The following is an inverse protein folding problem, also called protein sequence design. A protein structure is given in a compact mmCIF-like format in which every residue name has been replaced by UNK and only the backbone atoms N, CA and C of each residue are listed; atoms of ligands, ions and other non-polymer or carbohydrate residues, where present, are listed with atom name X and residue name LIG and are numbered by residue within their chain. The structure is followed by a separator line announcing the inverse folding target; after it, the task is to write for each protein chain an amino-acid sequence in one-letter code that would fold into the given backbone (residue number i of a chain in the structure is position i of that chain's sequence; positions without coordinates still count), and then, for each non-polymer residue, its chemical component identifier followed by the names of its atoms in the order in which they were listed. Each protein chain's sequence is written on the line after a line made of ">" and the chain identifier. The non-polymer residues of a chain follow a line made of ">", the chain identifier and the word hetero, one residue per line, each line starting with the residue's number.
data_IF_199797128099
#
_entry.id   IF_199797128099
#
_cell.length_a   1.000
_cell.length_b   1.000
_cell.length_c   1.000
_cell.angle_alpha   90.00
_cell.angle_beta   90.00
_cell.angle_gamma   90.00
#
_symmetry.space_group_name_H-M   'P 1'
#
loop_
_entity.id
_entity.type
_entity.pdbx_description
1 polymer ?
#
# COMPACT_ATOMS: atom_id res chain seq x y z
N UNK A 1 1.76 -27.95 -11.87
CA UNK A 1 3.37 -27.53 -12.09
C UNK A 1 3.47 -26.52 -12.02
N UNK A 2 4.41 -25.75 -11.14
CA UNK A 2 4.69 -24.27 -10.66
C UNK A 2 5.51 -24.16 -12.60
N UNK A 3 4.92 -22.76 -12.62
CA UNK A 3 5.49 -22.03 -14.01
C UNK A 3 6.47 -21.81 -14.19
N UNK A 4 7.53 -21.98 -15.16
CA UNK A 4 8.58 -21.34 -15.48
C UNK A 4 8.92 -20.20 -15.47
N UNK A 5 9.89 -19.78 -14.32
CA UNK A 5 9.76 -17.96 -14.07
C UNK A 5 11.50 -17.70 -14.98
N UNK A 6 12.10 -16.98 -15.23
CA UNK A 6 13.63 -16.51 -15.74
C UNK A 6 13.44 -16.04 -13.81
N UNK A 7 12.61 -14.77 -13.39
CA UNK A 7 12.81 -14.23 -12.52
C UNK A 7 11.40 -14.54 -11.66
N UNK A 8 11.08 -15.05 -10.07
CA UNK A 8 10.19 -15.18 -9.17
C UNK A 8 10.19 -14.10 -8.14
N UNK A 9 9.26 -12.95 -8.44
CA UNK A 9 9.11 -12.13 -7.11
C UNK A 9 8.36 -13.16 -5.70
N UNK A 10 9.29 -13.20 -4.76
CA UNK A 10 8.73 -13.36 -3.48
C UNK A 10 8.74 -12.57 -2.32
N UNK A 11 7.36 -12.64 -1.73
CA UNK A 11 7.57 -11.23 -0.72
C UNK A 11 7.76 -11.77 0.95
N UNK A 12 8.79 -11.37 1.39
CA UNK A 12 9.46 -11.82 2.81
C UNK A 12 10.36 -10.59 2.76
N UNK A 13 9.71 -9.53 2.39
CA UNK A 13 10.60 -8.24 3.09
C UNK A 13 12.11 -8.77 2.37
N UNK A 14 12.73 -9.04 1.73
CA UNK A 14 13.98 -9.14 0.94
C UNK A 14 14.05 -8.38 0.08
N UNK A 15 14.96 -7.30 0.02
CA UNK A 15 15.55 -6.67 -0.86
C UNK A 15 15.99 -6.66 -1.91
N UNK A 16 15.78 -7.00 -3.19
CA UNK A 16 15.88 -7.50 -4.41
C UNK A 16 16.39 -6.46 -5.48
N UNK A 17 17.63 -6.45 -6.25
CA UNK A 17 18.19 -5.57 -7.50
C UNK A 17 18.50 -6.69 -8.34
N UNK A 18 17.99 -7.01 -9.36
CA UNK A 18 18.46 -7.39 -10.38
C UNK A 18 19.33 -6.44 -11.38
N UNK A 19 20.48 -7.01 -12.09
CA UNK A 19 21.07 -6.02 -13.16
C UNK A 19 22.13 -6.89 -13.66
N UNK A 20 22.09 -6.40 -14.73
CA UNK A 20 23.12 -6.93 -16.13
C UNK A 20 22.81 -8.56 -16.12
N UNK A 21 21.34 -9.21 -16.21
CA UNK A 21 20.91 -10.46 -16.48
C UNK A 21 20.60 -10.21 -18.24
N UNK A 22 20.48 -11.70 -18.40
CA UNK A 22 20.03 -11.59 -19.65
C UNK A 22 19.33 -12.90 -19.65
N UNK A 23 18.03 -12.64 -20.08
CA UNK A 23 17.05 -13.86 -19.85
C UNK A 23 17.04 -14.20 -21.33
N UNK A 24 16.81 -15.94 -21.77
CA UNK A 24 16.94 -16.74 -23.01
C UNK A 24 15.96 -17.35 -22.83
N UNK A 25 15.63 -17.47 -23.93
CA UNK A 25 14.57 -18.92 -24.60
C UNK A 25 13.06 -18.79 -23.91
N UNK A 26 12.06 -17.70 -23.63
CA UNK A 26 11.17 -17.82 -23.26
C UNK A 26 10.04 -17.46 -24.25
N UNK A 27 8.70 -18.34 -24.70
CA UNK A 27 7.97 -18.38 -25.22
C UNK A 27 6.98 -18.46 -25.00
N UNK A 28 5.89 -17.64 -25.80
CA UNK A 28 4.43 -17.39 -24.80
C UNK A 28 3.68 -18.47 -25.36
N UNK A 29 2.94 -18.94 -24.45
CA UNK A 29 2.30 -20.33 -24.22
C UNK A 29 0.65 -20.14 -23.65
N UNK A 30 0.07 -19.23 -24.26
CA UNK A 30 -1.19 -18.91 -23.99
C UNK A 30 -2.17 -20.35 -23.83
N UNK A 31 -2.06 -21.48 -23.88
CA UNK A 31 -2.49 -22.71 -23.76
C UNK A 31 -2.34 -22.78 -22.18
N UNK A 32 -1.43 -22.71 -21.14
CA UNK A 32 -1.09 -23.09 -20.14
C UNK A 32 -1.76 -21.77 -18.96
N UNK A 33 -2.60 -20.73 -19.97
CA UNK A 33 -3.17 -19.51 -18.90
C UNK A 33 -2.48 -19.24 -17.36
N UNK A 34 -2.87 -18.85 -16.20
CA UNK A 34 -2.27 -18.71 -15.53
C UNK A 34 -1.14 -19.45 -14.97
N UNK A 35 -0.74 -20.79 -15.43
CA UNK A 35 0.22 -21.42 -15.34
C UNK A 35 1.47 -21.37 -16.22
N UNK A 36 1.17 -20.44 -17.31
CA UNK A 36 2.07 -20.10 -18.62
C UNK A 36 3.54 -19.16 -17.98
N UNK A 37 4.90 -19.89 -18.67
CA UNK A 37 5.86 -18.98 -18.26
C UNK A 37 5.81 -17.66 -18.26
N UNK A 38 7.07 -16.99 -18.02
CA UNK A 38 7.45 -15.72 -17.76
C UNK A 38 8.26 -15.60 -17.09
N UNK A 39 9.01 -14.15 -18.09
CA UNK A 39 10.29 -13.84 -17.46
C UNK A 39 9.88 -13.58 -16.34
N UNK A 40 9.07 -12.32 -15.61
CA UNK A 40 9.00 -11.69 -15.04
C UNK A 40 8.02 -12.94 -14.36
N UNK A 41 7.91 -13.26 -13.11
CA UNK A 41 6.97 -14.04 -12.50
C UNK A 41 6.28 -13.76 -11.03
N UNK A 42 5.13 -13.76 -10.63
CA UNK A 42 4.94 -13.03 -9.28
C UNK A 42 3.97 -14.47 -8.30
N UNK A 43 4.47 -14.38 -7.49
CA UNK A 43 3.82 -15.42 -6.41
C UNK A 43 2.30 -14.80 -5.54
N UNK A 44 1.16 -14.97 -6.15
CA UNK A 44 -0.37 -14.35 -5.47
C UNK A 44 -0.71 -15.50 -4.76
N UNK A 45 0.08 -16.48 -4.02
CA UNK A 45 -0.96 -17.09 -3.09
C UNK A 45 -1.49 -16.89 -1.77
N UNK A 46 -0.98 -15.67 -1.25
CA UNK A 46 -1.43 -15.72 -0.25
C UNK A 46 -2.06 -13.92 0.70
N UNK A 47 -2.46 -13.82 1.51
CA UNK A 47 -2.72 -12.89 2.16
C UNK A 47 -1.62 -12.67 3.24
N UNK A 48 -0.98 -13.43 3.58
CA UNK A 48 -0.10 -13.04 5.00
C UNK A 48 1.14 -12.46 4.10
N UNK A 49 1.32 -12.80 2.80
CA UNK A 49 2.53 -11.74 2.24
C UNK A 49 2.53 -11.20 1.34
N UNK A 50 2.60 -9.94 1.68
CA UNK A 50 1.73 -8.89 1.09
C UNK A 50 3.33 -7.66 0.28
N UNK A 51 3.29 -7.61 -0.95
CA UNK A 51 4.76 -7.42 -1.30
C UNK A 51 5.01 -5.42 -1.37
N UNK A 52 5.96 -5.07 -0.33
CA UNK A 52 6.29 -3.48 -0.27
C UNK A 52 7.41 -3.54 -1.49
N UNK A 53 7.52 -2.09 -1.17
CA UNK A 53 8.85 -1.59 -2.31
C UNK A 53 10.01 -2.59 -2.06
N UNK A 54 10.58 -3.60 -2.49
CA UNK A 54 11.39 -4.46 -2.25
C UNK A 54 12.04 -4.94 -3.33
N UNK A 55 11.74 -4.34 -4.58
CA UNK A 55 12.01 -5.06 -6.06
C UNK A 55 13.02 -4.21 -7.23
N UNK A 56 13.74 -4.29 -7.26
CA UNK A 56 14.26 -3.42 -8.51
C UNK A 56 15.08 -4.08 -9.68
N UNK A 57 14.85 -3.47 -10.90
CA UNK A 57 15.74 -4.33 -12.13
C UNK A 57 16.63 -3.14 -12.91
N UNK A 58 17.84 -3.12 -13.52
CA UNK A 58 18.31 -2.25 -14.59
C UNK A 58 19.30 -2.89 -15.29
N UNK A 59 19.25 -2.68 -16.34
CA UNK A 59 20.41 -3.06 -17.33
C UNK A 59 20.26 -4.59 -17.89
N UNK A 60 18.68 -5.11 -18.33
CA UNK A 60 18.08 -5.93 -18.47
C UNK A 60 18.31 -6.58 -19.89
N UNK A 61 18.43 -7.71 -20.70
CA UNK A 61 18.80 -8.05 -21.94
C UNK A 61 18.10 -9.48 -22.10
N UNK A 62 17.46 -9.14 -23.12
CA UNK A 62 16.34 -10.69 -23.82
C UNK A 62 17.15 -11.45 -24.98
N UNK A 63 17.20 -12.27 -24.97
CA UNK A 63 17.64 -13.04 -26.27
C UNK A 63 16.69 -14.53 -26.61
N UNK A 64 16.14 -14.34 -27.76
CA UNK A 64 15.17 -15.68 -28.00
C UNK A 64 13.57 -15.36 -26.80
N UNK A 65 13.26 -13.85 -26.74
CA UNK A 65 12.17 -14.27 -26.10
C UNK A 65 11.04 -13.39 -26.73
N UNK A 66 9.90 -13.73 -26.62
CA UNK A 66 8.83 -13.22 -26.90
C UNK A 66 8.23 -12.26 -26.44
N UNK A 67 7.86 -10.95 -26.70
CA UNK A 67 7.90 -9.70 -25.60
C UNK A 67 6.37 -10.17 -25.22
N UNK A 68 5.41 -11.06 -25.21
CA UNK A 68 4.53 -11.28 -24.57
C UNK A 68 4.68 -12.43 -23.36
N UNK A 69 5.47 -12.50 -23.22
CA UNK A 69 5.86 -13.70 -21.91
C UNK A 69 6.90 -13.03 -21.11
N UNK A 70 7.19 -11.33 -21.25
CA UNK A 70 8.11 -10.51 -20.48
C UNK A 70 6.90 -10.92 -18.97
N UNK A 71 6.08 -10.57 -18.40
CA UNK A 71 5.29 -11.03 -17.21
C UNK A 71 4.28 -11.40 -17.09
N UNK A 72 4.31 -12.41 -16.06
CA UNK A 72 2.94 -13.32 -15.52
C UNK A 72 2.80 -12.93 -14.42
N UNK A 73 1.83 -12.29 -14.12
CA UNK A 73 1.04 -11.94 -12.70
C UNK A 73 0.13 -12.83 -13.11
N UNK A 74 -0.59 -13.84 -12.68
CA UNK A 74 -1.72 -14.56 -12.64
C UNK A 74 -3.17 -13.80 -11.55
N UNK A 75 -3.91 -13.93 -11.89
CA UNK A 75 -5.21 -13.14 -11.25
C UNK A 75 -5.82 -13.66 -9.99
N UNK A 76 -5.15 -13.57 -8.98
CA UNK A 76 -5.67 -13.95 -7.74
C UNK A 76 -5.83 -12.84 -6.68
N UNK A 77 -6.83 -12.43 -6.22
CA UNK A 77 -7.66 -11.84 -4.85
C UNK A 77 -7.20 -12.08 -3.77
N UNK A 78 -5.53 -12.00 -3.66
CA UNK A 78 -4.61 -11.80 -2.55
C UNK A 78 -4.04 -10.56 -2.14
N UNK A 79 -3.58 -10.80 -1.66
CA UNK A 79 -2.56 -9.76 -0.69
C UNK A 79 -1.23 -9.66 -2.17
N UNK A 80 -0.72 -10.94 -2.04
CA UNK A 80 0.40 -10.97 -2.70
C UNK A 80 0.00 -10.63 -4.40
N UNK A 81 -1.11 -11.06 -4.57
CA UNK A 81 -1.39 -10.53 -6.38
C UNK A 81 -1.48 -9.50 -5.93
N UNK A 82 -2.72 -8.56 -5.48
CA UNK A 82 -2.75 -7.28 -5.64
C UNK A 82 -1.78 -6.10 -5.27
N UNK A 83 -0.92 -6.13 -4.27
CA UNK A 83 0.21 -5.28 -3.96
C UNK A 83 1.67 -5.66 -4.29
N UNK A 84 1.77 -6.78 -5.52
CA UNK A 84 2.64 -6.72 -6.72
C UNK A 84 3.36 -5.57 -7.49
N UNK A 85 4.62 -5.22 -7.15
CA UNK A 85 4.81 -4.66 -7.44
C UNK A 85 6.69 -4.21 -7.98
N UNK A 86 7.27 -3.99 -9.06
CA UNK A 86 8.93 -3.49 -8.78
C UNK A 86 9.00 -2.17 -9.74
N UNK A 87 10.31 -1.82 -9.45
CA UNK A 87 10.63 -0.65 -10.57
C UNK A 87 11.59 -0.99 -11.61
N UNK A 88 11.60 -1.32 -12.63
CA UNK A 88 12.44 -0.87 -13.54
C UNK A 88 13.55 0.51 -14.16
N UNK A 89 14.30 0.38 -13.22
CA UNK A 89 15.20 1.86 -13.16
C UNK A 89 15.65 2.28 -14.46
N UNK A 90 15.87 1.60 -15.59
CA UNK A 90 16.24 2.49 -16.85
C UNK A 90 15.38 1.71 -17.83
N UNK A 91 14.04 0.94 -18.16
CA UNK A 91 12.78 0.66 -18.74
C UNK A 91 13.39 -0.31 -19.57
N UNK A 92 14.82 -1.06 -19.26
CA UNK A 92 15.55 -2.14 -20.04
C UNK A 92 14.56 -3.58 -19.68
N UNK A 93 14.23 -3.84 -18.62
CA UNK A 93 12.99 -5.07 -18.31
C UNK A 93 12.00 -5.12 -19.03
N UNK A 94 11.29 -3.35 -18.87
CA UNK A 94 9.68 -3.60 -19.88
C UNK A 94 9.94 -3.30 -21.20
N UNK A 95 11.35 -3.16 -22.03
CA UNK A 95 11.41 -2.36 -23.24
C UNK A 95 11.00 -1.66 -23.61
N UNK A 96 10.71 -0.64 -22.43
CA UNK A 96 9.50 1.01 -22.41
C UNK A 96 10.99 1.86 -23.06
N UNK A 97 12.55 1.72 -22.56
CA UNK A 97 13.34 2.55 -22.95
C UNK A 97 13.25 3.75 -21.71
N UNK A 98 12.91 4.06 -20.67
CA UNK A 98 12.65 4.48 -19.74
C UNK A 98 12.22 4.51 -18.72
N UNK A 99 12.67 4.76 -17.30
CA UNK A 99 12.03 3.92 -15.93
C UNK A 99 10.46 3.89 -15.95
N UNK A 100 10.75 3.08 -15.40
CA UNK A 100 9.16 1.99 -15.72
C UNK A 100 8.79 1.64 -14.21
N UNK A 101 7.51 1.91 -13.43
CA UNK A 101 6.85 1.35 -12.61
C UNK A 101 6.07 0.60 -13.31
N UNK A 102 6.03 -0.86 -12.03
CA UNK A 102 5.04 -2.01 -12.71
C UNK A 102 4.28 -1.86 -10.91
N UNK A 103 3.05 -1.93 -11.50
CA UNK A 103 1.68 -2.16 -10.40
C UNK A 103 1.13 -3.63 -10.98
N UNK A 104 0.48 -4.16 -10.09
CA UNK A 104 -0.57 -4.81 -10.31
C UNK A 104 -2.11 -4.96 -10.82
N UNK A 105 -3.04 -5.66 -11.37
CA UNK A 105 -4.07 -5.31 -12.24
C UNK A 105 -4.90 -4.55 -11.71
N UNK A 106 -4.80 -4.36 -10.09
CA UNK A 106 -6.24 -3.62 -9.99
C UNK A 106 -5.67 -1.92 -10.16
N UNK A 107 -6.95 -1.16 -10.49
CA UNK A 107 -7.05 0.22 -11.32
C UNK A 107 -6.49 0.98 -9.91
N UNK A 108 -6.22 0.61 -9.06
CA UNK A 108 -4.98 1.47 -7.78
C UNK A 108 -3.51 1.50 -8.24
N UNK A 109 -3.41 0.35 -9.25
CA UNK A 109 -1.57 1.19 -10.11
C UNK A 109 -2.09 1.82 -11.26
N UNK A 110 -3.13 2.38 -11.91
CA UNK A 110 -3.31 3.14 -13.00
C UNK A 110 -2.73 4.69 -12.21
N UNK A 111 -2.53 5.20 -11.63
CA UNK A 111 -1.74 6.28 -11.47
C UNK A 111 -2.02 7.57 -12.20
N UNK A 112 -1.93 7.73 -13.23
CA UNK A 112 -2.07 8.12 -14.51
C UNK A 112 -2.37 8.41 -16.07
N UNK A 113 -2.28 9.13 -16.30
CA UNK A 113 -2.14 9.23 -18.17
C UNK A 113 -0.82 8.21 -19.09
N UNK A 114 0.21 8.83 -18.01
CA UNK A 114 0.76 7.62 -18.73
C UNK A 114 1.12 6.39 -18.27
N UNK A 115 -0.20 5.88 -17.77
CA UNK A 115 0.02 4.48 -17.40
C UNK A 115 -0.53 3.61 -18.41
N UNK A 116 -0.05 2.20 -18.82
CA UNK A 116 -1.06 1.38 -19.52
C UNK A 116 -0.92 0.34 -19.38
N UNK A 117 -2.26 -0.31 -19.31
CA UNK A 117 -2.20 -1.55 -18.94
C UNK A 117 -1.89 -2.77 -19.90
N UNK A 118 -1.20 -3.57 -19.63
CA UNK A 118 -0.84 -4.92 -19.84
C UNK A 118 -1.17 -5.96 -19.51
N UNK A 119 -2.78 -6.57 -20.62
CA UNK A 119 -3.33 -7.13 -20.18
C UNK A 119 -3.24 -8.82 -20.42
N UNK A 120 -2.20 -9.08 -21.05
CA UNK A 120 -1.47 -10.14 -21.01
C UNK A 120 -0.12 -10.52 -19.63
N UNK A 121 -0.08 -9.76 -19.27
CA UNK A 121 1.01 -9.65 -18.34
C UNK A 121 0.13 -8.99 -16.81
N UNK A 122 -1.26 -8.68 -16.42
CA UNK A 122 -1.99 -7.83 -15.50
C UNK A 122 -1.44 -7.60 -14.63
N UNK A 123 -0.72 -6.21 -15.49
CA UNK A 123 0.32 -5.28 -14.82
C UNK A 123 -0.14 -4.16 -15.49
N UNK A 124 -0.16 -3.18 -14.56
CA UNK A 124 -0.17 -1.38 -15.51
C UNK A 124 1.58 -1.25 -14.92
N UNK A 125 1.67 -0.61 -16.58
CA UNK A 125 3.13 0.18 -16.29
C UNK A 125 3.30 1.64 -16.72
N UNK A 126 3.16 2.31 -15.65
CA UNK A 126 3.94 3.49 -15.44
C UNK A 126 5.30 4.19 -15.85
N UNK A 127 5.03 5.48 -15.96
CA UNK A 127 6.36 6.34 -15.90
C UNK A 127 6.60 6.69 -14.40
N UNK A 128 8.11 5.74 -13.91
CA UNK A 128 8.86 5.82 -12.80
C UNK A 128 9.58 7.55 -12.47
N UNK A 129 8.98 8.08 -11.71
CA UNK A 129 9.40 9.50 -11.50
C UNK A 129 9.83 10.37 -9.95
N UNK A 130 10.75 10.99 -10.08
CA UNK A 130 11.61 11.21 -8.59
C UNK A 130 9.85 11.50 -7.58
N UNK A 131 9.18 12.21 -7.76
CA UNK A 131 7.90 12.36 -6.99
C UNK A 131 6.90 11.08 -6.57
N UNK A 132 6.93 10.31 -7.35
CA UNK A 132 6.43 8.77 -7.70
C UNK A 132 6.96 7.59 -6.62
N UNK A 133 7.03 7.84 -5.13
CA UNK A 133 7.98 6.94 -4.30
C UNK A 133 6.45 5.77 -4.07
N UNK A 134 7.60 4.61 -4.13
CA UNK A 134 6.23 3.41 -3.50
C UNK A 134 6.08 3.63 -1.71
N UNK A 135 5.18 3.47 -1.23
CA UNK A 135 4.89 3.28 0.25
C UNK A 135 4.07 2.55 0.48
N UNK A 136 4.32 2.01 1.62
CA UNK A 136 3.57 0.75 2.72
C UNK A 136 3.05 1.41 3.93
N UNK A 137 1.43 1.20 4.19
CA UNK A 137 1.03 1.44 5.08
C UNK A 137 0.57 0.17 5.54
N UNK A 138 0.85 0.11 7.24
CA UNK A 138 -0.07 -1.08 7.73
C UNK A 138 -1.17 -0.44 8.39
N UNK A 139 -2.28 -0.50 8.10
CA UNK A 139 -3.61 0.01 8.95
C UNK A 139 -3.86 -0.60 10.15
N UNK A 140 -4.28 -0.53 11.08
CA UNK A 140 -4.76 -1.11 12.14
C UNK A 140 -5.74 -0.69 12.62
N UNK A 141 -6.94 -1.69 13.22
CA UNK A 141 -8.06 -1.14 13.96
C UNK A 141 -7.51 -2.30 14.76
N UNK A 142 -7.03 -1.58 16.26
CA UNK A 142 -6.76 -2.69 17.36
C UNK A 142 -7.84 -3.67 17.71
N UNK A 143 -7.97 -4.93 17.70
CA UNK A 143 -8.46 -6.19 17.90
C UNK A 143 -9.50 -6.06 16.83
N UNK A 144 -9.31 -5.77 15.90
CA UNK A 144 -10.25 -6.43 14.61
C UNK A 144 -9.23 -6.12 13.36
N UNK A 145 -8.43 -6.00 13.11
CA UNK A 145 -7.50 -5.89 11.91
C UNK A 145 -6.32 -7.15 12.45
N UNK A 146 -5.69 -8.15 11.59
CA UNK A 146 -4.22 -9.02 12.22
C UNK A 146 -3.22 -8.22 11.27
N UNK A 147 -2.15 -8.54 12.31
CA UNK A 147 -0.70 -8.00 11.51
C UNK A 147 0.00 -9.34 10.08
N UNK A 148 0.45 -8.82 9.29
CA UNK A 148 0.81 -9.95 8.28
C UNK A 148 1.84 -10.42 8.64
N UNK A 149 3.00 -11.30 8.41
CA UNK A 149 4.41 -12.01 8.26
C UNK A 149 3.82 -12.75 9.62
N UNK A 150 3.25 -13.20 10.68
CA UNK A 150 2.91 -13.88 11.65
C UNK A 150 2.62 -14.96 11.90
N UNK A 151 1.77 -16.03 10.34
CA UNK A 151 1.44 -17.36 10.28
C UNK A 151 -0.26 -16.87 10.79
N UNK A 152 -0.54 -16.13 10.89
CA UNK A 152 -2.13 -15.80 11.45
C UNK A 152 -2.97 -14.96 10.61
N UNK A 153 -2.82 -14.65 9.42
CA UNK A 153 -3.56 -13.55 8.39
C UNK A 153 -5.14 -14.87 7.82
N UNK A 154 -5.80 -13.80 7.96
CA UNK A 154 -7.46 -14.34 7.67
C UNK A 154 -7.06 -14.68 6.28
N UNK A 155 -7.74 -15.52 5.59
CA UNK A 155 -7.90 -16.16 3.87
C UNK A 155 -8.71 -14.95 3.42
N UNK A 156 -8.11 -14.69 2.16
CA UNK A 156 -8.97 -13.79 1.27
C UNK A 156 -10.07 -13.54 1.12
N UNK A 157 -10.79 -13.99 1.97
CA UNK A 157 -12.42 -14.01 1.59
C UNK A 157 -13.12 -12.97 1.71
N UNK A 158 -14.56 -13.15 1.78
CA UNK A 158 -15.63 -11.77 1.28
C UNK A 158 -15.68 -11.25 3.02
N UNK A 159 -15.79 -12.49 4.00
CA UNK A 159 -16.06 -11.76 5.38
C UNK A 159 -15.07 -11.35 5.83
N UNK A 160 -13.67 -11.31 5.25
CA UNK A 160 -12.66 -10.89 5.96
C UNK A 160 -12.50 -9.40 5.11
N UNK A 161 -13.22 -9.01 4.31
CA UNK A 161 -12.71 -7.90 3.98
C UNK A 161 -13.41 -6.40 4.79
N UNK A 162 -11.96 -5.70 4.81
CA UNK A 162 -12.04 -4.26 5.54
C UNK A 162 -12.93 -3.74 4.85
N UNK A 163 -12.41 -2.84 3.80
CA UNK A 163 -13.30 -1.84 2.82
C UNK A 163 -12.81 -1.73 1.63
N UNK A 164 -11.71 -0.95 1.09
CA UNK A 164 -11.36 -0.16 0.17
C UNK A 164 -10.35 0.77 0.38
N UNK A 165 -9.16 1.06 -0.41
CA UNK A 165 -8.29 2.36 -0.63
C UNK A 165 -8.63 3.03 -2.00
N UNK A 166 -8.37 4.20 -2.36
CA UNK A 166 -8.41 5.08 -3.31
C UNK A 166 -7.81 5.97 -3.09
N UNK A 167 -6.94 6.05 -4.92
CA UNK A 167 -6.22 7.60 -5.02
C UNK A 167 -7.04 8.72 -5.07
N UNK A 168 -6.65 9.64 -4.65
CA UNK A 168 -7.22 11.06 -4.32
C UNK A 168 -7.63 11.28 -6.26
N UNK A 169 -8.29 12.43 -6.40
CA UNK A 169 -8.39 13.02 -7.98
C UNK A 169 -9.45 12.06 -8.75
N UNK A 170 -9.44 10.70 -8.26
CA UNK A 170 -10.36 10.03 -9.34
C UNK A 170 -12.04 9.24 -9.01
N UNK A 171 -12.51 9.42 -9.55
CA UNK A 171 -14.53 9.02 -9.01
C UNK A 171 -14.67 8.21 -9.71
N UNK A 172 -16.25 7.92 -9.70
CA UNK A 172 -17.17 7.45 -10.23
C UNK A 172 -16.71 6.18 -11.29
N UNK A 173 -16.49 6.13 -12.00
CA UNK A 173 -16.17 4.66 -13.40
C UNK A 173 -14.51 4.99 -13.88
N UNK A 174 -14.19 6.36 -13.51
CA UNK A 174 -12.75 6.72 -13.09
C UNK A 174 -11.34 6.17 -12.04
N UNK A 175 -12.31 5.57 -10.95
CA UNK A 175 -11.88 5.50 -9.63
C UNK A 175 -10.99 4.07 -9.78
N UNK A 176 -9.87 5.06 -9.04
CA UNK A 176 -8.94 3.79 -9.03
C UNK A 176 -8.31 3.61 -7.38
N UNK A 177 -8.70 2.13 -7.47
CA UNK A 177 -9.04 2.04 -6.17
C UNK A 177 -8.81 0.39 -6.00
N UNK A 178 -8.98 -0.30 -4.62
CA UNK A 178 -8.63 -1.74 -4.64
C UNK A 178 -9.74 -2.00 -3.00
N UNK A 179 -9.52 -3.36 -3.47
CA UNK A 179 -10.20 -4.07 -2.09
C UNK A 179 -8.93 -4.01 -0.82
N UNK A 180 -9.17 -3.87 0.21
CA UNK A 180 -8.61 -4.27 1.24
C UNK A 180 -9.21 -5.15 2.66
N UNK A 181 -8.18 -6.21 3.08
CA UNK A 181 -8.63 -7.08 3.61
C UNK A 181 -8.66 -6.77 5.34
N UNK A 182 -8.58 -7.27 6.65
CA UNK A 182 -8.64 -7.24 8.07
C UNK A 182 -7.28 -7.48 8.04
N UNK A 183 -6.18 -8.23 7.26
CA UNK A 183 -4.81 -8.82 7.31
C UNK A 183 -3.94 -6.89 6.76
N UNK A 184 -3.37 -6.69 7.48
CA UNK A 184 -2.72 -5.41 7.56
C UNK A 184 -1.66 -5.40 6.24
N UNK A 185 -1.51 -4.04 6.15
CA UNK A 185 -0.38 -3.89 4.96
C UNK A 185 -1.07 -3.38 3.45
N UNK A 186 -0.94 -2.73 3.21
CA UNK A 186 -1.57 -1.58 1.96
C UNK A 186 0.07 -0.87 1.39
N UNK A 187 0.22 -1.69 0.02
CA UNK A 187 1.07 -0.81 -0.60
C UNK A 187 0.64 -0.30 -2.14
N UNK A 188 1.16 1.02 -2.31
CA UNK A 188 0.73 1.74 -3.29
C UNK A 188 1.49 3.22 -3.76
N UNK A 189 1.20 3.82 -4.19
CA UNK A 189 2.29 5.28 -4.52
C UNK A 189 1.97 6.56 -3.73
N UNK A 190 2.65 6.73 -3.38
CA UNK A 190 3.19 8.44 -2.86
C UNK A 190 3.49 9.54 -3.74
N UNK A 191 3.28 10.32 -3.19
CA UNK A 191 3.58 11.50 -4.25
C UNK A 191 2.90 13.05 -4.25
N UNK A 192 2.52 13.27 -5.99
CA UNK A 192 1.61 14.70 -5.71
C UNK A 192 0.03 14.49 -5.86
N UNK A 193 -0.45 13.09 -4.70
CA UNK A 193 -1.69 12.56 -4.60
C UNK A 193 -1.74 12.14 -3.09
N UNK A 194 -3.09 11.56 -2.86
CA UNK A 194 -3.18 10.66 -1.48
C UNK A 194 -3.65 9.34 -1.31
N UNK A 195 -4.16 8.80 -0.51
CA UNK A 195 -5.24 7.97 -0.12
C UNK A 195 -6.10 8.14 0.89
N UNK A 196 -7.16 7.89 -0.17
CA UNK A 196 -8.23 7.73 0.71
C UNK A 196 -8.43 6.60 1.60
N UNK A 197 -8.57 5.99 2.71
CA UNK A 197 -9.07 4.99 3.24
C UNK A 197 -10.56 4.99 3.65
N UNK A 198 -11.70 3.62 3.25
CA UNK A 198 -12.59 3.40 3.57
C UNK A 198 -12.92 2.17 4.30
N UNK A 199 -13.70 2.40 5.16
CA UNK A 199 -13.99 0.60 6.10
C UNK A 199 -15.01 0.56 5.56
N UNK A 200 -16.43 -0.38 5.66
CA UNK A 200 -17.43 -0.68 5.42
C UNK A 200 -18.30 -0.93 6.54
N UNK A 201 -17.67 -0.83 7.65
CA UNK A 201 -18.48 -1.26 8.88
C UNK A 201 -18.47 0.12 9.74
N UNK A 202 -17.74 1.43 9.24
CA UNK A 202 -17.50 2.84 9.37
C UNK A 202 -16.07 3.31 10.02
N UNK A 203 -16.58 4.41 10.62
CA UNK A 203 -15.48 4.52 11.66
C UNK A 203 -15.14 3.78 13.03
N UNK A 204 -13.63 3.62 13.09
CA UNK A 204 -13.58 3.03 14.56
C UNK A 204 -12.99 4.14 15.84
N UNK A 205 -13.44 4.09 16.91
CA UNK A 205 -12.72 4.86 18.08
C UNK A 205 -11.01 5.27 18.05
N UNK A 206 -10.48 3.76 17.66
CA UNK A 206 -9.14 3.57 17.26
C UNK A 206 -8.42 2.66 16.29
N UNK A 207 -7.54 4.53 15.70
CA UNK A 207 -6.86 3.92 14.45
C UNK A 207 -5.43 4.16 14.53
N UNK A 208 -4.72 3.05 14.31
CA UNK A 208 -3.53 3.15 14.24
C UNK A 208 -2.96 2.76 12.83
N UNK A 209 -2.20 3.73 12.27
CA UNK A 209 -1.66 3.91 11.20
C UNK A 209 0.35 3.34 10.87
N UNK A 210 0.68 2.50 11.08
CA UNK A 210 2.42 2.15 10.70
C UNK A 210 2.56 2.56 9.87
N UNK A 211 4.09 3.39 9.46
CA UNK A 211 4.46 3.82 8.12
C UNK A 211 5.33 2.52 8.22
N UNK A 212 4.82 1.77 7.69
CA UNK A 212 6.41 0.51 7.13
C UNK A 212 7.13 1.27 6.28
N UNK A 213 6.77 1.69 5.43
CA UNK A 213 8.19 1.92 4.25
C UNK A 213 7.24 3.25 3.88
N UNK A 214 7.72 4.72 3.65
CA UNK A 214 7.65 5.92 2.99
C UNK A 214 8.95 6.63 3.32
N UNK A 215 9.50 6.39 1.38
CA UNK A 215 11.20 7.06 1.49
C UNK A 215 11.59 8.52 2.09
N UNK A 216 12.73 8.54 2.82
CA UNK A 216 12.62 10.34 3.00
C UNK A 216 12.59 11.06 1.90
N UNK A 217 12.09 11.72 2.76
CA UNK A 217 12.09 13.44 1.52
C UNK A 217 10.74 12.72 1.25
N UNK A 218 9.97 11.96 1.69
CA UNK A 218 8.43 11.96 0.33
C UNK A 218 7.01 11.65 1.71
N UNK A 219 6.36 12.05 0.77
CA UNK A 219 5.15 11.99 2.08
C UNK A 219 3.62 10.99 1.30
N UNK A 220 2.97 10.84 2.55
CA UNK A 220 1.26 10.80 1.61
C UNK A 220 0.57 10.98 2.76
N UNK A 221 -0.32 11.79 1.49
CA UNK A 221 -1.77 11.99 2.16
C UNK A 221 -2.64 11.42 3.04
N UNK A 222 -3.52 10.74 3.83
CA UNK A 222 -4.40 10.07 4.46
C UNK A 222 -5.52 10.35 4.79
N UNK A 223 -6.66 10.31 4.03
CA UNK A 223 -8.30 10.18 4.58
C UNK A 223 -8.49 9.25 4.98
N UNK A 224 -9.45 9.66 5.91
CA UNK A 224 -10.46 8.64 6.32
C UNK A 224 -11.66 9.19 6.78
N UNK A 225 -12.86 8.72 6.66
CA UNK A 225 -14.40 9.33 7.23
C UNK A 225 -14.46 8.94 8.66
N UNK A 226 -14.94 10.25 9.45
CA UNK A 226 -15.66 10.14 10.49
C UNK A 226 -16.98 10.53 10.66
N UNK A 227 -17.86 10.65 11.22
CA UNK A 227 -18.97 11.07 11.76
C UNK A 227 -18.98 12.23 12.00
N UNK A 228 -19.83 13.30 11.53
CA UNK A 228 -19.64 15.24 11.96
C UNK A 228 -19.74 15.20 13.24
N UNK A 229 -19.36 16.26 13.73
CA UNK A 229 -19.32 16.69 15.21
C UNK A 229 -18.35 15.53 15.91
N UNK A 230 -17.08 14.38 15.26
CA UNK A 230 -16.03 13.99 15.83
C UNK A 230 -15.14 15.19 16.23
N UNK A 231 -14.45 14.41 17.35
CA UNK A 231 -12.99 15.23 18.05
C UNK A 231 -12.16 14.18 17.69
N UNK A 232 -10.71 13.86 18.16
CA UNK A 232 -9.77 13.66 17.91
C UNK A 232 -8.00 13.92 18.67
N UNK A 233 -7.54 13.25 19.21
CA UNK A 233 -6.34 12.62 19.84
C UNK A 233 -5.57 12.29 18.84
N UNK A 234 -4.74 12.88 18.33
CA UNK A 234 -4.01 12.17 17.34
C UNK A 234 -2.45 12.42 17.79
N UNK A 235 -1.59 11.02 17.82
CA UNK A 235 -0.05 11.15 18.07
C UNK A 235 0.63 10.31 16.89
N UNK A 236 1.84 10.79 16.74
CA UNK A 236 3.01 10.37 16.27
C UNK A 236 3.74 9.22 17.29
N UNK A 237 3.83 8.43 16.94
CA UNK A 237 4.69 7.11 18.06
C UNK A 237 5.68 6.67 17.75
N UNK A 238 6.43 6.23 18.18
CA UNK A 238 7.72 5.86 17.82
C UNK A 238 8.08 4.60 18.65
N UNK A 239 7.86 3.74 19.04
CA UNK A 239 8.11 2.56 19.66
C UNK A 239 9.43 2.65 20.40
N UNK A 240 10.54 2.30 19.06
CA UNK A 240 12.18 2.43 20.19
C UNK A 240 12.17 3.31 20.39
N UNK A 241 11.77 4.60 19.87
CA UNK A 241 12.19 5.92 20.49
C UNK A 241 11.22 6.74 20.74
N UNK A 242 10.79 6.64 22.05
CA UNK A 242 9.83 7.45 22.56
C UNK A 242 10.22 9.17 22.43
N UNK A 243 11.02 9.07 22.76
CA UNK A 243 11.59 10.77 22.75
C UNK A 243 11.35 11.87 21.49
N UNK A 244 11.16 10.66 19.86
CA UNK A 244 10.80 11.12 19.12
C UNK A 244 8.83 11.30 18.84
N UNK A 245 8.72 11.13 19.78
CA UNK A 245 6.83 10.80 19.77
C UNK A 245 6.01 12.25 19.75
N UNK A 246 5.57 12.44 19.09
CA UNK A 246 4.82 14.07 19.47
C UNK A 246 3.42 14.04 19.16
N UNK A 247 2.56 15.02 19.79
CA UNK A 247 1.27 15.07 19.31
C UNK A 247 1.44 15.51 17.89
N UNK A 248 0.19 15.17 17.42
CA UNK A 248 0.14 16.11 16.04
C UNK A 248 -1.27 16.73 16.14
N UNK A 249 -0.92 18.30 15.75
CA UNK A 249 -1.88 19.31 15.97
C UNK A 249 -2.54 19.10 14.91
N UNK A 250 -3.90 20.03 15.45
CA UNK A 250 -4.88 20.13 14.53
C UNK A 250 -4.80 21.98 13.99
N UNK A 251 -5.10 21.41 12.58
CA UNK A 251 -4.83 22.44 11.93
C UNK A 251 -6.18 23.14 11.50
N UNK A 252 -5.65 24.42 10.99
CA UNK A 252 -7.63 25.34 11.01
C UNK A 252 -7.63 24.57 9.33
N UNK A 253 -6.67 24.51 8.58
CA UNK A 253 -6.80 24.49 6.88
C UNK A 253 -6.40 23.13 6.26
N UNK A 254 -6.44 22.53 5.25
CA UNK A 254 -6.09 21.40 4.28
C UNK A 254 -4.62 22.06 4.09
N UNK A 255 -4.62 23.21 3.89
CA UNK A 255 -2.87 23.82 3.18
C UNK A 255 -2.25 24.24 4.28
N UNK A 256 -2.72 24.01 5.60
CA UNK A 256 -1.36 23.74 7.00
C UNK A 256 -1.13 22.41 6.94
N UNK A 257 -1.88 21.40 6.63
CA UNK A 257 -1.57 20.18 6.69
C UNK A 257 -0.29 19.72 5.81
N UNK A 258 -0.77 20.31 4.86
CA UNK A 258 0.17 20.24 3.53
C UNK A 258 1.52 20.67 3.49
N UNK A 259 1.89 21.97 4.09
CA UNK A 259 2.68 22.43 4.07
C UNK A 259 3.53 21.79 5.45
N UNK A 260 2.41 21.20 6.30
CA UNK A 260 3.84 20.97 7.85
C UNK A 260 4.41 19.50 7.33
N UNK A 261 4.99 19.46 8.62
CA UNK A 261 6.38 18.10 8.43
C UNK A 261 5.28 16.43 8.66
N UNK A 262 4.16 16.61 8.57
CA UNK A 262 3.45 15.43 9.40
C UNK A 262 3.20 15.46 10.88
N UNK A 263 3.16 16.77 11.35
CA UNK A 263 2.40 17.06 12.89
C UNK A 263 1.22 17.73 12.76
N UNK A 264 0.59 17.75 11.90
CA UNK A 264 -0.83 18.33 11.82
C UNK A 264 -1.37 17.30 11.22
N UNK A 265 -3.06 17.72 11.48
CA UNK A 265 -4.11 17.08 10.57
C UNK A 265 -5.29 18.23 10.93
N UNK A 266 -6.05 17.96 9.84
CA UNK A 266 -7.34 18.18 9.97
C UNK A 266 -8.41 17.95 9.79
N UNK A 267 -9.69 18.42 10.33
CA UNK A 267 -10.96 17.80 10.04
C UNK A 267 -11.53 18.29 9.35
N UNK A 268 -12.23 17.78 8.03
CA UNK A 268 -13.11 18.82 7.55
C UNK A 268 -14.35 18.66 7.88
N UNK A 269 -14.90 18.05 9.04
CA UNK A 269 -16.40 18.03 9.27
C UNK A 269 -17.02 16.46 9.16
N UNK A 270 -16.40 15.59 7.96
CA UNK A 270 -16.62 14.40 7.73
C UNK A 270 -15.19 13.44 7.14
N UNK A 271 -13.92 14.16 7.05
CA UNK A 271 -13.07 13.53 7.00
C UNK A 271 -11.50 13.72 7.69
N UNK A 272 -10.97 13.17 8.73
CA UNK A 272 -9.99 13.25 9.28
C UNK A 272 -8.96 13.37 8.16
N UNK A 273 -8.01 14.52 7.78
CA UNK A 273 -7.03 14.53 6.82
C UNK A 273 -5.70 14.45 7.46
N UNK A 274 -4.53 13.66 7.45
CA UNK A 274 -3.10 13.68 7.71
C UNK A 274 -1.75 13.45 6.76
N UNK A 275 -0.96 14.39 6.34
CA UNK A 275 -0.27 13.96 5.92
C UNK A 275 0.99 13.06 6.54
N UNK A 276 1.65 12.26 5.86
CA UNK A 276 2.06 10.85 6.90
C UNK A 276 3.67 11.21 6.05
N UNK A 277 4.19 11.57 7.33
CA UNK A 277 5.49 11.96 6.70
C UNK A 277 6.83 11.07 7.95
N UNK A 278 7.16 9.83 7.44
CA UNK A 278 8.60 9.48 8.22
C UNK A 278 9.46 10.12 8.14
N UNK A 279 9.49 10.60 9.41
CA UNK A 279 11.01 11.72 9.47
C UNK A 279 12.56 11.15 10.05
N UNK A 280 12.44 9.24 9.66
CA UNK A 280 12.97 8.82 10.38
C UNK A 280 14.46 9.16 9.60
N UNK A 281 16.08 8.69 10.05
CA UNK A 281 17.15 8.78 9.75
C UNK A 281 17.38 7.52 8.42
N UNK A 282 18.16 8.03 7.62
CA UNK A 282 18.78 7.04 6.09
C UNK A 282 19.53 6.27 7.02
N UNK A 283 20.73 7.25 8.15
CA UNK A 283 22.03 6.39 8.93
C UNK A 283 21.66 4.79 9.73
N UNK A 284 20.63 4.95 9.62
CA UNK A 284 19.87 3.88 10.83
C UNK A 284 18.95 2.79 10.42
N UNK A 285 18.56 3.06 8.99
CA UNK A 285 17.81 1.91 8.52
C UNK A 285 18.16 2.33 6.51
N UNK A 286 19.74 2.10 6.17
CA UNK A 286 20.01 2.78 4.99
C UNK A 286 19.35 1.80 3.80
N UNK A 287 19.09 2.53 2.91
CA UNK A 287 18.31 1.60 1.66
C UNK A 287 19.41 0.47 1.12
N UNK A 288 19.09 -0.27 0.44
CA UNK A 288 20.00 -1.41 -0.03
C UNK A 288 19.99 -0.65 -1.64
N UNK A 289 21.65 -0.44 -2.12
CA UNK A 289 21.61 -0.13 -3.35
C UNK A 289 23.16 -0.75 -4.00
N UNK A 290 22.69 -1.16 -5.07
CA UNK A 290 23.53 -1.73 -6.19
C UNK A 290 23.21 -1.63 -7.66
N UNK A 291 24.64 -1.16 -8.23
CA UNK A 291 25.17 -0.83 -9.41
C UNK A 291 23.61 0.57 -9.66
N UNK A 292 23.90 1.42 -9.24
CA UNK A 292 23.25 2.77 -9.46
C UNK A 292 21.70 2.35 -8.94
N UNK A 293 20.91 1.64 -8.67
CA UNK A 293 19.77 1.16 -8.10
C UNK A 293 19.57 1.39 -6.62
N UNK A 294 18.70 1.65 -6.26
CA UNK A 294 18.32 1.86 -4.75
C UNK A 294 16.87 1.19 -4.47
N UNK A 295 16.91 0.50 -3.31
CA UNK A 295 15.58 -0.44 -3.01
C UNK A 295 15.43 0.35 -1.09
N UNK A 296 14.32 0.67 -1.12
CA UNK A 296 14.38 1.34 0.28
C UNK A 296 13.89 0.23 1.69
N UNK A 297 13.40 -0.69 0.76
CA UNK A 297 12.81 -1.59 2.12
C UNK A 297 11.61 -1.36 2.88
N UNK A 298 11.89 -2.18 4.28
CA UNK A 298 10.59 -1.70 5.32
C UNK A 298 12.14 -1.27 5.98
N UNK A 299 11.29 0.14 6.80
CA UNK A 299 11.96 0.89 7.66
C UNK A 299 11.45 0.63 9.28
N UNK A 300 12.13 0.10 10.25
CA UNK A 300 12.03 0.02 11.71
C UNK A 300 11.88 1.29 12.44
N UNK A 301 12.39 2.08 12.01
CA UNK A 301 12.01 2.72 13.01
C UNK A 301 10.64 2.88 13.74
N UNK A 302 9.36 2.71 13.30
CA UNK A 302 8.33 1.69 14.27
C UNK A 302 7.51 3.42 14.17
N UNK A 303 7.50 4.26 13.36
CA UNK A 303 6.47 5.45 13.23
C UNK A 303 5.13 5.09 13.39
N UNK A 304 4.17 5.23 14.08
CA UNK A 304 3.00 5.62 14.14
C UNK A 304 2.28 6.18 13.94
N UNK A 305 1.02 6.72 13.14
CA UNK A 305 0.13 7.57 14.13
C UNK A 305 -0.77 7.16 14.42
N UNK A 306 -1.21 7.52 15.46
CA UNK A 306 -2.69 7.07 16.39
C UNK A 306 -3.60 7.92 16.60
N UNK A 307 -4.50 7.41 15.42
CA UNK A 307 -5.97 8.77 16.04
C UNK A 307 -6.88 8.21 16.55
N UNK A 308 -7.01 8.74 17.89
CA UNK A 308 -8.33 8.61 18.54
C UNK A 308 -9.01 9.01 18.50
N UNK A 309 -10.37 8.59 18.43
CA UNK A 309 -11.47 9.47 18.73
C UNK A 309 -12.24 10.04 20.00
N UNK A 310 -11.96 11.18 20.43
CA UNK A 310 -11.86 11.97 21.66
C UNK A 310 -13.63 11.90 21.77
N UNK A 311 -14.64 12.19 21.27
CA UNK A 311 -15.92 12.36 21.13
C UNK A 311 -16.63 12.42 19.79
N UNK A 312 -17.87 11.54 19.58
CA UNK A 312 -18.59 11.02 18.35
C UNK A 312 -19.58 12.03 18.47
N UNK A 313 -20.32 12.54 17.53
CA UNK A 313 -21.37 13.52 18.22
C UNK A 313 -21.21 14.31 19.39
N UNK A 314 -20.51 14.77 20.05
CA UNK A 314 -19.91 14.99 21.46
C UNK A 314 -20.26 14.00 23.18
N UNK A 315 -20.44 12.43 22.26
CA UNK A 315 -20.75 11.47 22.68
C UNK A 315 -18.94 10.41 22.80
N UNK A 316 -19.02 9.93 24.38
CA UNK A 316 -17.96 9.21 23.89
C UNK A 316 -18.03 7.89 23.22
N UNK A 317 -17.26 7.48 22.85
CA UNK A 317 -17.29 6.91 21.03
C UNK A 317 -17.58 5.22 21.29
N UNK A 318 -16.84 5.14 23.10
CA UNK A 318 -16.95 3.28 22.87
C UNK A 318 -18.67 3.27 23.57
N UNK A 319 -19.17 3.97 24.10
CA UNK A 319 -21.33 4.05 23.78
C UNK A 319 -21.61 4.28 23.12
N UNK A 320 -21.26 5.27 21.84
CA UNK A 320 -21.87 5.66 20.82
C UNK A 320 -21.79 4.58 19.69
N UNK A 321 -20.41 3.91 19.62
CA UNK A 321 -20.14 3.20 18.65
C UNK A 321 -20.48 1.96 18.94
N UNK A 322 -21.31 0.80 18.22
CA UNK A 322 -21.50 -0.79 18.15
C UNK A 322 -20.31 -1.38 18.19
N UNK A 323 -19.94 -2.36 19.23
CA UNK A 323 -19.14 -3.51 19.02
C UNK A 323 -19.60 -4.37 17.74
N UNK A 324 -18.75 -4.57 16.98
CA UNK A 324 -18.19 -5.56 15.87
C UNK A 324 -17.35 -7.17 16.24
N UNK A 325 -17.78 -8.14 16.44
CA UNK A 325 -17.20 -9.05 16.39
C UNK A 325 -16.29 -9.22 15.62
N UNK A 326 -15.03 -9.63 15.77
CA UNK A 326 -13.93 -10.06 15.00
C UNK A 326 -13.79 -11.49 14.77
N UNK A 327 -14.49 -11.99 15.35
CA UNK A 327 -14.69 -13.87 14.70
C UNK A 327 -13.36 -14.78 15.23
N UNK A 328 -12.25 -14.06 15.96
CA UNK A 328 -10.92 -15.29 16.28
C UNK A 328 -10.63 -14.55 17.25
N UNK A 329 -9.49 -15.17 18.05
CA UNK A 329 -8.79 -14.79 19.11
C UNK A 329 -7.55 -13.60 18.92
N UNK A 330 -7.07 -13.85 17.93
CA UNK A 330 -6.24 -12.57 17.42
C UNK A 330 -6.94 -11.17 17.51
N UNK A 331 -8.32 -11.33 16.71
CA UNK A 331 -9.33 -10.47 16.51
C UNK A 331 -10.54 -10.68 17.18
N UNK A 332 -10.58 -10.57 18.30
CA UNK A 332 -11.94 -10.65 19.22
C UNK A 332 -12.99 -9.94 18.71
N UNK A 333 -12.93 -8.35 18.17
CA UNK A 333 -13.59 -7.36 18.19
C UNK A 333 -13.52 -6.19 18.22
N UNK A 334 -13.59 -4.85 17.63
CA UNK A 334 -13.93 -3.88 18.03
C UNK A 334 -14.88 -2.84 17.35
N UNK A 335 -15.13 -1.68 18.07
CA UNK A 335 -16.33 -0.86 18.14
C UNK A 335 -16.12 0.26 17.06
N UNK A 336 -17.18 -0.06 15.96
CA UNK A 336 -17.70 0.84 14.80
C UNK A 336 -18.58 1.65 15.15
N UNK A 337 -18.54 2.84 14.48
CA UNK A 337 -19.66 4.00 14.60
C UNK A 337 -20.20 4.04 12.83
N UNK A 338 -21.28 4.25 12.83
CA UNK A 338 -21.82 4.02 11.62
C UNK A 338 -21.75 5.81 10.98
N UNK A 339 -20.78 5.61 9.99
CA UNK A 339 -21.33 6.85 9.02
C UNK A 339 -22.59 7.09 8.56
N UNK A 340 -22.81 8.53 8.96
CA UNK A 340 -24.02 8.70 8.17
C UNK A 340 -24.19 8.78 6.82
N UNK A 341 -25.41 8.41 5.86
CA UNK A 341 -24.95 9.08 4.48
C UNK A 341 -24.65 9.89 4.39
N UNK A 342 -23.81 10.54 3.48
CA UNK A 342 -23.55 11.80 2.80
C UNK A 342 -24.80 12.21 2.07
N UNK A 343 -25.54 13.22 2.88
CA UNK A 343 -26.38 14.10 2.74
C UNK A 343 -26.62 14.05 0.75
N UNK A 344 -27.34 13.73 0.05
CA UNK A 344 -26.84 13.04 -1.46
C UNK A 344 -26.24 14.86 -2.29
#
# INVERSE_FOLDING_TARGET
>A
HDPIAGFRWYDTRVMTILTNVTFQNFVYEPELGDGRQGVWFTMVHSDEFKPAYISASRVISYRNVDSRALVNNPLAATGAGRYFNWIDTDGTATLRGRPTLIGSWPSWWNLDSDCSYQSLGNVHWCDYLPWRAIARLDVRVPGYTVPVDTGNAFPPDAPYILGYVAQFGWRGAAARNMTITRNEGITGVSGTTGWYFHMNQGATPSLQVFLTQIPPGNSLVFATRYPSGSTFSVSRVFRWYPSLSSTVRQAGSLDEVLAGGGDLYWFNGNHIIIKLVDPGDATVDPPFSADGVTVWGTRYFNAWYWINTTTVGGKNPWVACSWVSGGSSAAPGAHFCPLTAPNP
#
